data_IF_346502278796
#
_entry.id   IF_346502278796
#
_cell.length_a   1.000
_cell.length_b   1.000
_cell.length_c   1.000
_cell.angle_alpha   90.00
_cell.angle_beta   90.00
_cell.angle_gamma   90.00
#
_symmetry.space_group_name_H-M   'P 1'
#
loop_
_entity.id
_entity.type
_entity.pdbx_description
1 polymer ?
#
# COMPACT_ATOMS: atom_id res chain seq x y z
N UNK A 1 -24.68 -17.39 3.57
CA UNK A 1 -23.24 -17.00 3.17
C UNK A 1 -22.56 -16.31 1.77
N UNK A 2 -22.91 -15.07 1.59
CA UNK A 2 -23.48 -14.28 0.53
C UNK A 2 -21.33 -13.42 -0.05
N UNK A 3 -21.34 -12.19 -0.92
CA UNK A 3 -19.98 -11.60 -1.11
C UNK A 3 -19.92 -10.23 0.52
N UNK A 4 -21.34 -10.31 1.20
CA UNK A 4 -21.30 -9.86 2.35
C UNK A 4 -21.71 -10.34 3.47
N UNK A 5 -20.47 -10.27 4.67
CA UNK A 5 -20.95 -11.64 5.88
C UNK A 5 -21.19 -9.88 6.71
N UNK A 6 -21.90 -10.26 7.96
CA UNK A 6 -22.13 -10.08 9.19
C UNK A 6 -20.59 -9.21 9.78
N UNK A 7 -21.06 -7.74 9.91
CA UNK A 7 -19.54 -7.66 10.62
C UNK A 7 -19.83 -6.49 12.08
N UNK A 8 -19.06 -6.78 13.14
CA UNK A 8 -19.06 -6.32 14.30
C UNK A 8 -18.34 -5.15 14.23
N UNK A 9 -18.59 -3.82 15.11
CA UNK A 9 -17.47 -2.31 15.49
C UNK A 9 -16.85 -3.03 16.34
N UNK A 10 -15.69 -3.02 16.58
CA UNK A 10 -14.64 -3.31 17.18
C UNK A 10 -13.91 -1.77 17.64
N UNK A 11 -13.42 -1.36 19.25
CA UNK A 11 -13.02 -0.23 19.12
C UNK A 11 -11.27 -0.36 19.08
N UNK A 12 -11.33 0.29 18.53
CA UNK A 12 -9.18 0.76 18.07
C UNK A 12 -8.65 2.01 19.01
N UNK A 13 -7.26 1.06 19.35
CA UNK A 13 -6.46 2.16 19.92
C UNK A 13 -6.27 3.35 19.57
N UNK A 14 -6.10 4.77 19.98
CA UNK A 14 -5.75 5.56 19.46
C UNK A 14 -4.23 5.30 18.23
N UNK A 15 -4.12 6.16 17.31
CA UNK A 15 -3.03 6.06 16.83
C UNK A 15 -1.62 6.65 17.44
N UNK A 16 -0.66 6.04 17.28
CA UNK A 16 0.52 6.28 17.74
C UNK A 16 1.13 7.77 17.75
N UNK A 17 1.82 8.55 18.26
CA UNK A 17 2.24 9.80 17.85
C UNK A 17 3.45 9.75 16.86
N UNK A 18 4.42 8.78 16.30
CA UNK A 18 5.03 8.62 15.28
C UNK A 18 4.29 8.02 14.12
N UNK A 19 2.84 7.84 13.98
CA UNK A 19 2.31 7.39 13.41
C UNK A 19 2.70 8.13 11.77
N UNK A 20 2.51 7.51 11.00
CA UNK A 20 2.47 8.18 9.63
C UNK A 20 1.43 8.92 9.10
N UNK A 21 0.88 9.68 10.39
CA UNK A 21 -1.04 10.10 9.69
C UNK A 21 -0.50 11.74 9.59
N UNK A 22 -1.82 12.46 8.90
CA UNK A 22 -1.83 13.28 7.91
C UNK A 22 -1.87 13.12 6.65
N UNK A 23 -2.09 12.07 6.16
CA UNK A 23 -1.92 11.97 4.58
C UNK A 23 -0.38 12.06 4.17
N UNK A 24 -0.36 13.18 2.70
CA UNK A 24 0.78 12.86 2.31
C UNK A 24 1.99 14.20 3.10
N UNK A 25 1.37 14.77 4.26
CA UNK A 25 2.28 15.53 5.20
C UNK A 25 3.30 14.08 5.66
N UNK A 26 2.28 13.55 6.06
CA UNK A 26 2.88 12.15 7.18
C UNK A 26 3.98 11.25 6.23
N UNK A 27 3.21 11.09 5.05
CA UNK A 27 4.38 10.55 4.53
C UNK A 27 5.70 10.69 3.80
N UNK A 28 5.71 12.51 3.50
CA UNK A 28 6.79 13.40 3.16
C UNK A 28 8.23 13.03 4.54
N UNK A 29 7.07 13.62 5.53
CA UNK A 29 7.47 13.47 7.02
C UNK A 29 9.17 11.83 7.11
N UNK A 30 8.25 10.99 7.26
CA UNK A 30 8.42 9.34 6.83
C UNK A 30 9.57 9.60 6.08
N UNK A 31 9.55 9.85 4.87
CA UNK A 31 10.30 10.09 3.54
C UNK A 31 11.83 10.88 3.90
N UNK A 32 12.03 11.60 4.55
CA UNK A 32 12.70 12.71 5.18
C UNK A 32 13.62 11.98 6.31
N UNK A 33 12.65 11.67 6.95
CA UNK A 33 13.27 10.28 8.39
C UNK A 33 14.67 9.53 7.77
N UNK A 34 13.67 8.97 6.82
CA UNK A 34 14.69 7.62 6.24
C UNK A 34 16.10 7.95 5.73
N UNK A 35 15.68 8.89 5.15
CA UNK A 35 16.56 9.57 4.46
C UNK A 35 18.29 9.97 5.07
N UNK A 36 17.77 10.51 6.50
CA UNK A 36 18.45 10.72 7.29
C UNK A 36 19.49 9.89 8.16
N UNK A 37 18.24 8.84 8.51
CA UNK A 37 18.66 7.81 8.83
C UNK A 37 19.06 6.49 8.45
N UNK A 38 19.21 6.56 7.08
CA UNK A 38 19.66 5.35 6.64
C UNK A 38 18.21 4.58 6.24
N UNK A 39 17.36 4.67 6.93
CA UNK A 39 16.69 3.65 6.77
C UNK A 39 15.37 3.63 5.38
N UNK A 40 14.89 2.63 5.04
CA UNK A 40 14.14 2.48 3.78
C UNK A 40 12.63 3.03 4.13
N UNK A 41 12.53 4.43 3.20
CA UNK A 41 10.77 4.44 3.27
C UNK A 41 9.63 3.27 2.88
N UNK A 42 8.37 3.64 3.03
CA UNK A 42 7.41 2.98 2.56
C UNK A 42 7.47 2.51 0.92
N UNK A 43 7.76 3.78 0.08
CA UNK A 43 7.67 4.24 -0.98
C UNK A 43 8.88 4.31 -2.01
N UNK A 44 10.26 2.95 -1.08
CA UNK A 44 11.11 2.55 -1.63
C UNK A 44 11.49 2.63 -3.71
N UNK A 45 12.23 2.96 -4.22
CA UNK A 45 11.77 3.08 -5.62
C UNK A 45 12.02 1.13 -6.28
N UNK A 46 12.58 0.24 -5.72
CA UNK A 46 12.97 -0.82 -5.75
C UNK A 46 11.35 -1.87 -5.55
N UNK A 47 10.92 -1.06 -4.91
CA UNK A 47 9.29 -2.35 -4.41
C UNK A 47 8.44 -1.36 -5.62
N UNK A 48 8.39 0.16 -5.26
CA UNK A 48 7.39 0.15 -6.12
C UNK A 48 7.33 0.27 -7.13
N UNK A 49 8.59 0.38 -8.00
CA UNK A 49 8.26 -0.30 -9.55
C UNK A 49 7.47 -1.81 -9.88
N UNK A 50 7.47 -2.67 -8.69
CA UNK A 50 6.24 -3.76 -8.85
C UNK A 50 5.03 -3.42 -9.02
N UNK A 51 5.17 -2.27 -8.78
CA UNK A 51 3.19 -1.89 -8.84
C UNK A 51 3.13 -1.69 -9.92
N UNK A 52 4.30 -0.80 -11.32
CA UNK A 52 3.91 -1.52 -12.91
C UNK A 52 3.88 -2.84 -13.21
N UNK A 53 4.19 -3.63 -12.84
CA UNK A 53 3.42 -4.98 -13.12
C UNK A 53 2.85 -5.75 -12.76
N UNK A 54 2.04 -4.96 -11.74
CA UNK A 54 0.02 -5.11 -10.98
C UNK A 54 -0.12 -4.43 -12.55
N UNK A 55 0.11 -3.21 -12.97
CA UNK A 55 -1.11 -2.53 -13.75
C UNK A 55 -0.92 -3.29 -14.99
N UNK A 56 -0.09 -3.62 -15.55
CA UNK A 56 0.07 -4.54 -16.67
C UNK A 56 -0.52 -5.71 -16.69
N UNK A 57 -0.36 -6.76 -15.49
CA UNK A 57 -1.13 -7.61 -15.52
C UNK A 57 -2.55 -7.53 -15.50
N UNK A 58 -2.95 -6.39 -14.46
CA UNK A 58 -4.36 -6.08 -14.73
C UNK A 58 -5.18 -5.66 -16.26
N UNK A 59 -4.34 -5.21 -16.48
CA UNK A 59 -4.84 -4.58 -18.30
C UNK A 59 -4.81 -5.69 -19.26
N UNK A 60 -3.62 -6.61 -19.24
CA UNK A 60 -3.94 -8.24 -20.03
C UNK A 60 -4.54 -9.17 -19.56
N UNK A 61 -5.08 -9.15 -17.64
CA UNK A 61 -6.32 -9.78 -17.53
C UNK A 61 -7.71 -9.43 -18.07
N UNK A 62 -7.66 -7.76 -18.27
CA UNK A 62 -9.22 -8.01 -18.64
C UNK A 62 -9.20 -8.20 -20.00
N UNK A 63 -8.12 -7.99 -20.85
CA UNK A 63 -8.30 -8.14 -22.26
C UNK A 63 -8.43 -9.91 -22.64
N UNK A 64 -7.66 -10.73 -21.73
CA UNK A 64 -8.01 -11.99 -22.02
C UNK A 64 -9.52 -12.34 -21.11
N UNK A 65 -9.44 -11.70 -20.26
CA UNK A 65 -10.46 -12.38 -19.18
C UNK A 65 -10.53 -13.61 -18.16
N UNK A 66 -9.06 -13.55 -17.68
CA UNK A 66 -8.58 -14.87 -17.36
C UNK A 66 -7.54 -14.35 -16.41
N UNK A 67 -7.41 -14.84 -14.73
CA UNK A 67 -6.08 -14.57 -14.19
C UNK A 67 -4.71 -14.50 -14.99
N UNK A 68 -4.01 -13.41 -14.45
CA UNK A 68 -2.54 -13.17 -15.04
C UNK A 68 -1.84 -13.45 -13.75
N UNK A 69 -0.44 -13.75 -13.60
CA UNK A 69 0.39 -13.96 -12.95
C UNK A 69 1.50 -12.97 -13.15
N UNK A 70 1.92 -12.23 -11.77
CA UNK A 70 2.88 -10.68 -12.20
C UNK A 70 3.97 -11.43 -11.17
N UNK A 71 5.65 -11.01 -11.32
CA UNK A 71 6.28 -11.37 -10.95
C UNK A 71 7.04 -9.89 -10.66
#
# INVERSE_FOLDING_TARGET
>A
GGFFSTTKAVDLPPAAADARAGGHAGAIRDFVNCVRAGAIPETSALDNIKSLAMVFGAIKSAAQQRRIEIS
#
